data_IF_971529206024
#
_entry.id   IF_971529206024
#
_cell.length_a   1.000
_cell.length_b   1.000
_cell.length_c   1.000
_cell.angle_alpha   90.00
_cell.angle_beta   90.00
_cell.angle_gamma   90.00
#
_symmetry.space_group_name_H-M   'P 1'
#
loop_
_entity.id
_entity.type
_entity.pdbx_description
1 polymer ?
#
# COMPACT_ATOMS: atom_id res chain seq x y z
N UNK A 1 -8.99 4.56 8.26
CA UNK A 1 -7.68 3.95 7.60
C UNK A 1 -6.35 4.68 7.94
N UNK A 2 -5.69 5.80 8.78
CA UNK A 2 -4.65 6.24 9.44
C UNK A 2 -4.23 5.07 10.25
N UNK A 3 -5.05 4.23 11.26
CA UNK A 3 -4.65 3.17 12.32
C UNK A 3 -3.86 1.98 11.02
N UNK A 4 -5.43 1.37 10.21
CA UNK A 4 -4.79 0.30 9.46
C UNK A 4 -3.52 0.35 9.07
N UNK A 5 -3.33 1.41 8.17
CA UNK A 5 -1.99 2.17 7.29
C UNK A 5 -0.93 2.41 8.23
N UNK A 6 -0.88 2.73 9.46
CA UNK A 6 -0.35 2.86 10.57
C UNK A 6 0.49 0.95 11.11
N UNK A 7 -0.14 0.63 11.27
CA UNK A 7 -0.08 -0.62 11.76
C UNK A 7 0.11 -1.86 10.30
N UNK A 8 -0.26 -1.86 9.10
CA UNK A 8 0.53 -2.77 8.21
C UNK A 8 1.97 -2.18 7.62
N UNK A 9 1.60 -0.64 7.49
CA UNK A 9 3.42 -0.05 7.55
C UNK A 9 4.64 -0.38 8.48
N UNK A 10 4.00 -0.83 9.64
CA UNK A 10 4.79 -1.29 10.90
C UNK A 10 5.64 -2.71 10.53
N UNK A 11 3.97 -3.69 10.35
CA UNK A 11 4.24 -4.69 10.53
C UNK A 11 5.46 -5.19 9.04
N UNK A 12 5.18 -4.41 8.26
CA UNK A 12 5.82 -4.29 6.46
C UNK A 12 7.41 -4.20 7.44
N UNK A 13 7.76 -2.56 7.78
CA UNK A 13 8.59 -2.43 7.92
C UNK A 13 9.54 -2.75 9.39
N UNK A 14 8.75 -3.52 10.62
CA UNK A 14 9.78 -4.36 11.06
C UNK A 14 9.75 -5.91 10.97
N UNK A 15 9.30 -6.52 9.93
CA UNK A 15 9.25 -7.53 9.61
C UNK A 15 8.42 -8.65 10.16
N UNK A 16 7.56 -7.97 11.34
CA UNK A 16 6.86 -8.77 11.67
C UNK A 16 5.67 -9.06 10.92
N UNK A 17 5.17 -10.34 10.73
CA UNK A 17 3.71 -10.35 9.96
C UNK A 17 3.92 -9.81 8.61
N UNK A 18 5.23 -9.51 7.84
CA UNK A 18 4.96 -8.79 6.85
C UNK A 18 4.00 -8.69 5.83
N UNK A 19 3.35 -10.35 5.36
CA UNK A 19 2.60 -10.67 4.41
C UNK A 19 1.25 -9.92 4.59
N UNK A 20 0.91 -10.18 5.73
CA UNK A 20 -0.59 -9.58 6.77
C UNK A 20 -0.63 -7.82 6.23
N UNK A 21 0.64 -7.56 6.73
CA UNK A 21 0.90 -5.89 6.83
C UNK A 21 0.55 -5.73 5.19
N UNK A 22 1.26 -6.37 4.19
CA UNK A 22 1.53 -5.73 2.82
C UNK A 22 -0.27 -6.41 2.32
N UNK A 23 -1.22 -7.33 2.95
CA UNK A 23 -2.21 -7.33 2.67
C UNK A 23 -3.54 -6.17 2.92
N UNK A 24 -2.96 -5.76 4.01
CA UNK A 24 -3.53 -4.62 4.62
C UNK A 24 -3.42 -3.26 4.37
N UNK A 25 -2.43 -3.12 3.82
CA UNK A 25 -2.11 -1.87 2.83
C UNK A 25 -2.43 -2.02 1.37
N UNK A 26 -2.11 -3.18 0.54
CA UNK A 26 -3.12 -3.28 -0.37
C UNK A 26 -4.76 -2.97 -0.41
N UNK A 27 -5.39 -3.48 0.68
CA UNK A 27 -6.62 -3.29 0.74
C UNK A 27 -7.34 -1.85 0.49
N UNK A 28 -6.39 -0.91 1.51
CA UNK A 28 -6.13 0.42 1.93
C UNK A 28 -6.00 1.05 0.34
N UNK A 29 -4.85 0.79 0.12
CA UNK A 29 -4.35 1.25 -1.75
C UNK A 29 -6.00 1.08 -2.49
N UNK A 30 -5.80 -0.39 -2.88
CA UNK A 30 -7.41 -0.37 -3.69
C UNK A 30 -8.26 0.39 -3.37
N UNK A 31 -8.48 0.45 -1.89
CA UNK A 31 -10.02 0.89 -1.63
C UNK A 31 -9.81 2.52 -2.29
N UNK A 32 -8.61 3.27 -1.65
CA UNK A 32 -8.59 4.83 -2.12
C UNK A 32 -8.68 5.05 -3.71
N UNK A 33 -8.03 3.79 -4.20
CA UNK A 33 -7.65 3.87 -5.77
C UNK A 33 -8.91 4.14 -6.30
N UNK A 34 -9.94 2.78 -6.05
CA UNK A 34 -11.13 3.04 -6.15
C UNK A 34 -12.20 4.17 -6.11
N UNK A 35 -12.11 4.58 -5.15
CA UNK A 35 -12.36 6.60 -4.46
C UNK A 35 -12.05 7.13 -5.75
N UNK A 36 -10.98 7.28 -5.70
CA UNK A 36 -10.41 8.27 -6.67
C UNK A 36 -10.84 8.31 -8.40
N UNK A 37 -10.78 7.05 -8.41
CA UNK A 37 -11.40 6.53 -10.06
C UNK A 37 -12.60 6.70 -10.56
N UNK A 38 -13.14 6.32 -9.48
CA UNK A 38 -14.87 5.81 -9.89
C UNK A 38 -15.41 7.14 -8.92
N UNK A 39 -15.38 7.73 -8.31
CA UNK A 39 -16.01 9.15 -7.16
C UNK A 39 -15.82 10.34 -7.57
N UNK A 40 -14.54 10.34 -7.25
CA UNK A 40 -13.55 11.69 -7.72
C UNK A 40 -12.70 12.17 -9.10
N UNK A 41 -13.49 10.99 -9.83
CA UNK A 41 -12.72 10.61 -11.42
C UNK A 41 -11.74 11.93 -11.45
N UNK A 42 -10.41 11.78 -10.38
CA UNK A 42 -9.03 12.12 -10.28
C UNK A 42 -8.04 11.26 -10.98
N UNK A 43 -7.19 11.77 -12.16
CA UNK A 43 -6.50 11.66 -13.31
C UNK A 43 -5.52 10.82 -12.74
N UNK A 44 -4.52 9.84 -13.43
CA UNK A 44 -3.66 8.96 -12.74
C UNK A 44 -2.37 9.68 -12.06
N UNK A 45 -2.02 11.03 -12.62
CA UNK A 45 -1.06 11.74 -12.05
C UNK A 45 -1.91 12.68 -11.31
N UNK A 46 -2.91 12.88 -11.67
CA UNK A 46 -3.84 13.73 -11.00
C UNK A 46 -3.77 15.63 -11.11
N UNK A 47 -4.32 16.47 -10.24
CA UNK A 47 -3.74 17.68 -10.57
C UNK A 47 -2.93 17.90 -8.51
N UNK A 48 -1.92 18.44 -8.97
CA UNK A 48 -1.04 19.15 -7.77
C UNK A 48 -0.96 17.81 -6.60
N UNK A 49 -0.64 16.61 -7.91
CA UNK A 49 -0.14 15.65 -7.32
C UNK A 49 -0.86 14.39 -6.35
N UNK A 50 -2.26 14.76 -6.52
CA UNK A 50 -3.37 14.20 -6.16
C UNK A 50 -3.75 12.89 -6.90
N UNK A 51 -2.91 12.21 -8.19
CA UNK A 51 -3.67 11.28 -8.20
C UNK A 51 -3.05 9.76 -7.94
N UNK A 52 -3.82 8.79 -8.57
CA UNK A 52 -3.98 7.92 -7.76
C UNK A 52 -2.57 6.51 -8.31
N UNK A 53 -1.63 7.31 -9.15
CA UNK A 53 0.22 6.85 -9.27
C UNK A 53 0.64 6.50 -8.18
N UNK A 54 0.55 6.81 -6.86
CA UNK A 54 1.59 6.53 -5.70
C UNK A 54 0.68 5.48 -5.31
N UNK A 55 -1.01 5.46 -5.11
CA UNK A 55 -1.93 4.19 -4.47
C UNK A 55 -1.59 3.21 -5.28
N UNK A 56 -0.55 3.42 -6.98
CA UNK A 56 -0.98 1.93 -7.17
C UNK A 56 1.01 1.58 -7.12
N UNK A 57 1.66 2.08 -6.72
CA UNK A 57 2.57 1.81 -6.67
C UNK A 57 2.79 1.43 -5.20
N UNK A 58 2.05 1.64 -4.11
CA UNK A 58 1.82 0.88 -3.09
C UNK A 58 1.18 -0.07 -3.18
N UNK A 59 0.38 -0.25 -4.13
CA UNK A 59 -0.24 -1.15 -3.76
C UNK A 59 0.60 -2.41 -4.77
N UNK A 60 1.53 -2.17 -5.99
CA UNK A 60 2.17 -2.84 -7.09
C UNK A 60 3.72 -3.21 -5.41
N UNK A 61 4.08 -2.46 -4.47
CA UNK A 61 4.52 -2.83 -3.99
C UNK A 61 4.63 -4.05 -2.68
N UNK A 62 3.46 -3.50 -2.52
CA UNK A 62 3.29 -4.50 -1.48
C UNK A 62 2.40 -6.01 -1.97
N UNK A 63 2.21 -6.23 -3.27
CA UNK A 63 2.22 -7.38 -3.81
C UNK A 63 3.34 -8.14 -4.10
N UNK A 64 4.51 -7.33 -4.44
CA UNK A 64 6.03 -8.03 -4.52
C UNK A 64 6.51 -8.42 -3.03
N UNK A 65 5.77 -7.72 -1.67
CA UNK A 65 6.50 -8.53 -0.53
C UNK A 65 5.17 -9.00 -0.15
N UNK A 66 3.92 -9.61 -0.93
CA UNK A 66 3.49 -10.63 -0.70
C UNK A 66 3.94 -12.14 -1.24
N UNK A 67 3.71 -12.08 -2.43
CA UNK A 67 4.42 -13.00 -3.42
C UNK A 67 5.84 -13.51 -3.04
N UNK A 68 6.64 -12.73 -3.01
CA UNK A 68 8.55 -13.14 -2.49
C UNK A 68 8.58 -13.61 -1.37
N UNK A 69 7.92 -13.52 -0.41
CA UNK A 69 8.09 -13.73 1.33
C UNK A 69 8.92 -12.81 1.52
N UNK A 70 8.80 -11.60 1.20
CA UNK A 70 9.58 -10.48 2.00
C UNK A 70 9.01 -9.72 2.70
N UNK A 71 10.38 -9.18 3.61
CA UNK A 71 9.94 -8.78 5.17
C UNK A 71 10.86 -9.58 6.36
N UNK A 72 11.83 -10.38 5.76
CA UNK A 72 12.55 -10.68 6.66
C UNK A 72 13.93 -9.73 7.66
N UNK A 73 13.82 -8.96 8.15
CA UNK A 73 14.97 -8.45 8.55
C UNK A 73 15.82 -8.72 9.23
N UNK A 74 16.70 -9.18 7.99
CA UNK A 74 18.12 -9.51 7.56
C UNK A 74 19.01 -8.26 9.26
N UNK A 75 19.55 -8.07 10.18
CA UNK A 75 20.30 -7.24 10.99
C UNK A 75 21.91 -7.56 11.00
N UNK A 76 22.10 -8.79 9.90
CA UNK A 76 23.33 -9.21 9.97
C UNK A 76 24.36 -8.79 8.84
#
# INVERSE_FOLDING_TARGET
>A
LGLVELVGAASVALGVFAQLGALLLIGVMAGAMSKKIFVWKTGFWGDEGQGWFYDLLYLVCGFVILTTGGGTLALL
#
